data_IF_932413392077
#
_entry.id   IF_932413392077
#
_cell.length_a   1.000
_cell.length_b   1.000
_cell.length_c   1.000
_cell.angle_alpha   90.00
_cell.angle_beta   90.00
_cell.angle_gamma   90.00
#
_symmetry.space_group_name_H-M   'P 1'
#
loop_
_entity.id
_entity.type
_entity.pdbx_description
1 polymer ?
#
# COMPACT_ATOMS: atom_id res chain seq x y z
N UNK A 1 -12.76 10.98 -2.07
CA UNK A 1 -12.16 11.08 -1.22
C UNK A 1 -10.62 11.06 -1.85
N UNK A 2 -10.22 12.18 -1.59
CA UNK A 2 -8.99 12.56 -2.87
C UNK A 2 -7.92 12.38 -1.90
N UNK A 3 -6.99 11.96 -2.76
CA UNK A 3 -5.47 11.55 -1.73
C UNK A 3 -4.39 12.35 -2.38
N UNK A 4 -3.91 13.11 -0.73
CA UNK A 4 -3.03 13.86 -1.45
C UNK A 4 -1.63 13.75 -0.82
N UNK A 5 -0.39 14.10 -1.26
CA UNK A 5 1.04 13.79 -0.91
C UNK A 5 1.29 13.64 0.60
N UNK A 6 0.35 14.88 1.37
CA UNK A 6 0.99 14.96 2.92
C UNK A 6 0.09 14.05 4.03
N UNK A 7 -1.14 13.24 3.27
CA UNK A 7 -1.54 11.87 3.34
C UNK A 7 -1.01 10.96 3.28
N UNK A 8 -0.12 10.61 1.85
CA UNK A 8 0.62 9.74 1.51
C UNK A 8 1.59 9.71 2.69
N UNK A 9 2.81 10.65 2.94
CA UNK A 9 3.86 10.71 3.59
C UNK A 9 3.20 10.19 5.20
N UNK A 10 2.14 10.50 5.35
CA UNK A 10 1.56 10.28 6.84
C UNK A 10 1.30 8.55 6.95
N UNK A 11 0.69 7.63 6.25
CA UNK A 11 0.53 6.20 6.36
C UNK A 11 1.85 5.48 6.45
N UNK A 12 1.92 4.52 7.48
CA UNK A 12 2.70 3.54 7.75
C UNK A 12 2.40 2.39 7.17
N UNK A 13 3.31 2.07 5.81
CA UNK A 13 3.08 0.70 5.50
C UNK A 13 3.30 -0.40 6.16
N UNK A 14 4.32 -0.08 6.89
CA UNK A 14 5.43 -1.50 7.94
C UNK A 14 3.68 -1.86 9.04
N UNK A 15 3.16 -0.72 9.02
CA UNK A 15 1.67 -1.14 10.17
C UNK A 15 1.11 -2.57 9.33
N UNK A 16 0.85 -1.97 8.28
CA UNK A 16 -0.56 -2.99 7.49
C UNK A 16 0.27 -4.10 6.86
N UNK A 17 1.59 -4.19 6.88
CA UNK A 17 2.33 -5.63 6.58
C UNK A 17 2.42 -6.22 7.94
N UNK A 18 2.93 -5.57 9.16
CA UNK A 18 2.43 -6.04 10.58
C UNK A 18 1.52 -6.68 10.61
N UNK A 19 0.38 -6.38 10.51
CA UNK A 19 -1.07 -6.51 10.34
C UNK A 19 -1.37 -7.59 9.69
N UNK A 20 -0.98 -7.70 8.25
CA UNK A 20 -1.02 -8.81 7.65
C UNK A 20 -0.54 -10.38 8.17
N UNK A 21 0.95 -10.15 8.74
CA UNK A 21 1.49 -11.07 9.00
C UNK A 21 1.20 -11.85 10.35
N UNK A 22 0.13 -11.09 11.51
CA UNK A 22 -0.55 -11.48 12.33
C UNK A 22 -2.02 -12.00 12.21
N UNK A 23 -1.80 -11.53 10.97
CA UNK A 23 -3.45 -12.37 10.64
C UNK A 23 -3.15 -13.50 9.66
N UNK A 24 -1.93 -13.64 9.02
CA UNK A 24 -1.50 -15.16 8.91
C UNK A 24 -1.09 -16.25 10.11
N UNK A 25 -0.92 -15.69 11.28
CA UNK A 25 -0.63 -15.99 12.30
C UNK A 25 -1.93 -16.98 12.61
N UNK A 26 -2.94 -15.82 12.60
CA UNK A 26 -4.28 -16.26 12.93
C UNK A 26 -4.68 -17.28 12.48
N UNK A 27 -4.61 -17.12 10.99
CA UNK A 27 -5.13 -18.21 10.43
C UNK A 27 -4.68 -19.96 10.06
N UNK A 28 -3.39 -19.92 10.45
CA UNK A 28 -2.63 -21.23 11.06
C UNK A 28 -3.27 -21.33 12.07
N UNK A 29 -3.44 -20.32 13.42
CA UNK A 29 -3.58 -20.97 14.65
C UNK A 29 -5.31 -21.73 14.60
N UNK A 30 -6.12 -21.09 13.77
CA UNK A 30 -7.46 -21.59 13.20
C UNK A 30 -7.37 -23.04 12.26
N UNK A 31 -6.42 -22.82 11.81
CA UNK A 31 -6.29 -24.02 10.93
C UNK A 31 -6.18 -25.70 12.02
N UNK A 32 -5.18 -25.09 12.55
CA UNK A 32 -4.30 -26.28 13.58
C UNK A 32 -5.94 -26.62 14.88
N UNK A 33 -6.43 -25.42 15.24
CA UNK A 33 -8.49 -25.76 15.68
C UNK A 33 -9.03 -26.44 15.39
N UNK A 34 -9.12 -26.02 13.93
CA UNK A 34 -9.73 -27.18 13.14
C UNK A 34 -9.48 -28.75 12.75
N UNK A 35 -8.23 -28.90 12.93
CA UNK A 35 -7.30 -30.20 12.49
C UNK A 35 -7.62 -30.85 13.86
N UNK A 36 -7.68 -30.08 15.07
CA UNK A 36 -7.67 -30.69 16.50
C UNK A 36 -9.08 -31.43 16.58
N UNK A 37 -9.90 -30.76 16.00
CA UNK A 37 -11.32 -30.77 15.81
C UNK A 37 -12.02 -31.84 14.89
N UNK A 38 -11.09 -31.84 13.80
CA UNK A 38 -11.37 -32.91 12.98
C UNK A 38 -10.90 -34.53 13.54
N UNK A 39 -9.54 -34.23 14.65
CA UNK A 39 -9.11 -35.36 15.08
C UNK A 39 -9.91 -36.22 15.96
N UNK A 40 -10.84 -34.95 16.94
CA UNK A 40 -11.54 -35.29 18.20
C UNK A 40 -12.94 -35.69 17.45
N UNK A 41 -13.86 -35.14 16.97
CA UNK A 41 -15.04 -35.75 16.16
C UNK A 41 -14.81 -36.70 15.10
N UNK A 42 -13.71 -36.99 14.16
CA UNK A 42 -13.21 -37.61 13.31
C UNK A 42 -12.89 -39.31 13.96
N UNK A 43 -12.04 -39.19 14.86
CA UNK A 43 -11.49 -40.12 15.67
C UNK A 43 -12.26 -41.08 16.88
N UNK A 44 -12.09 -40.12 18.06
CA UNK A 44 -12.12 -40.65 19.36
C UNK A 44 -13.55 -41.07 19.27
N UNK A 45 -14.37 -39.60 19.47
CA UNK A 45 -15.72 -39.36 19.66
C UNK A 45 -16.59 -40.69 18.75
N UNK A 46 -16.14 -40.76 17.72
CA UNK A 46 -17.59 -41.32 16.60
C UNK A 46 -16.69 -42.81 16.37
N UNK A 47 -15.93 -43.36 17.13
CA UNK A 47 -15.24 -44.49 17.34
C UNK A 47 -16.16 -45.52 18.58
N UNK A 48 -16.07 -44.66 19.35
CA UNK A 48 -16.51 -44.91 21.13
C UNK A 48 -18.67 -44.78 21.23
N UNK A 49 -18.94 -43.72 20.33
CA UNK A 49 -20.04 -42.94 20.33
C UNK A 49 -21.13 -43.94 19.34
N UNK A 50 -22.54 -44.88 19.70
CA UNK A 50 -23.14 -45.25 18.68
C UNK A 50 -24.35 -44.63 18.37
N UNK A 51 -25.20 -44.65 17.44
CA UNK A 51 -26.65 -44.50 17.24
C UNK A 51 -26.66 -43.19 17.41
N UNK A 52 -27.87 -42.47 17.60
CA UNK A 52 -28.25 -41.05 17.55
C UNK A 52 -27.12 -39.67 18.43
N UNK A 53 -27.40 -40.22 19.35
CA UNK A 53 -26.00 -39.47 20.13
C UNK A 53 -25.00 -39.20 19.12
N UNK A 54 -23.85 -39.98 18.50
CA UNK A 54 -23.27 -39.99 17.27
C UNK A 54 -23.42 -39.03 16.37
N UNK A 55 -24.54 -39.50 15.79
CA UNK A 55 -24.84 -38.26 14.66
C UNK A 55 -25.58 -36.90 14.83
N UNK A 56 -25.82 -36.39 15.82
CA UNK A 56 -25.85 -35.23 16.76
C UNK A 56 -24.55 -34.79 16.94
N UNK A 57 -23.66 -35.63 17.48
CA UNK A 57 -22.24 -34.98 17.43
C UNK A 57 -21.58 -34.65 16.42
N UNK A 58 -21.51 -35.74 15.72
CA UNK A 58 -20.64 -35.38 14.12
C UNK A 58 -21.58 -34.18 13.42
N UNK A 59 -22.81 -33.98 13.37
CA UNK A 59 -23.15 -32.98 12.60
C UNK A 59 -22.97 -31.95 13.33
N UNK A 60 -23.19 -31.66 14.55
CA UNK A 60 -22.40 -30.31 15.62
C UNK A 60 -21.00 -30.11 15.09
N UNK A 61 -19.94 -30.98 15.06
CA UNK A 61 -18.65 -31.42 14.76
C UNK A 61 -18.72 -30.63 12.87
N UNK A 62 -19.52 -31.05 12.40
CA UNK A 62 -19.34 -30.65 11.13
C UNK A 62 -19.65 -29.04 10.81
N UNK A 63 -20.73 -28.64 11.43
CA UNK A 63 -21.14 -27.20 11.69
C UNK A 63 -19.78 -26.10 12.04
N UNK A 64 -19.41 -27.00 13.26
CA UNK A 64 -18.11 -26.12 14.08
C UNK A 64 -16.73 -26.22 13.05
N UNK A 65 -16.49 -26.98 12.36
CA UNK A 65 -15.30 -27.29 11.28
C UNK A 65 -15.47 -26.08 9.89
N UNK A 66 -17.07 -26.21 9.51
CA UNK A 66 -17.18 -25.31 8.50
C UNK A 66 -17.16 -23.49 8.87
N UNK A 67 -17.20 -23.40 10.23
CA UNK A 67 -17.63 -22.22 10.94
C UNK A 67 -15.62 -21.37 10.94
N UNK A 68 -15.07 -22.46 11.20
CA UNK A 68 -13.71 -22.06 11.68
C UNK A 68 -12.96 -22.06 9.99
N UNK A 69 -12.91 -23.11 9.25
CA UNK A 69 -12.77 -22.47 7.59
C UNK A 69 -13.22 -21.51 7.14
N UNK A 70 -14.55 -20.97 7.48
CA UNK A 70 -15.40 -19.38 6.86
C UNK A 70 -14.10 -18.49 7.46
N UNK A 71 -14.11 -18.80 8.86
CA UNK A 71 -12.97 -17.66 9.02
C UNK A 71 -11.91 -17.56 8.83
N UNK A 72 -10.90 -18.75 8.84
CA UNK A 72 -9.88 -19.01 8.34
C UNK A 72 -9.66 -18.32 6.99
N UNK A 73 -10.60 -18.90 5.96
CA UNK A 73 -10.44 -17.98 4.83
C UNK A 73 -11.01 -16.12 4.82
N UNK A 74 -11.95 -15.87 5.48
CA UNK A 74 -12.17 -14.30 6.22
C UNK A 74 -10.44 -13.44 6.59
N UNK A 75 -9.72 -14.36 7.02
CA UNK A 75 -8.99 -13.46 7.91
C UNK A 75 -7.61 -13.79 6.86
N UNK A 76 -7.75 -14.86 6.19
CA UNK A 76 -6.33 -15.20 5.03
C UNK A 76 -6.65 -13.97 3.78
N UNK A 77 -7.99 -13.70 3.45
CA UNK A 77 -8.58 -12.45 2.34
C UNK A 77 -7.77 -11.25 3.07
N UNK A 78 -8.41 -11.09 4.11
CA UNK A 78 -7.98 -9.61 4.70
C UNK A 78 -6.48 -9.23 5.22
N UNK A 79 -5.30 -10.29 5.14
CA UNK A 79 -4.22 -10.59 5.47
C UNK A 79 -3.83 -10.35 3.78
N UNK A 80 -4.20 -10.93 2.81
CA UNK A 80 -3.64 -10.70 1.37
C UNK A 80 -3.92 -8.97 0.81
N UNK A 81 -5.11 -8.86 1.53
CA UNK A 81 -5.51 -7.35 0.62
C UNK A 81 -4.30 -6.29 1.72
N UNK A 82 -4.46 -6.76 3.20
CA UNK A 82 -3.40 -5.82 3.69
C UNK A 82 -2.07 -5.42 3.46
N UNK A 83 -1.85 -7.17 3.14
CA UNK A 83 -0.42 -7.16 2.55
C UNK A 83 -0.15 -6.09 0.83
N UNK A 84 -1.35 -6.43 0.22
CA UNK A 84 -1.55 -5.71 -1.00
C UNK A 84 -1.21 -4.21 -1.28
N UNK A 85 -2.05 -4.02 -0.30
CA UNK A 85 -1.83 -2.32 0.45
C UNK A 85 -0.65 -1.49 0.66
N UNK A 86 -0.18 -2.71 1.51
CA UNK A 86 1.21 -2.24 2.26
C UNK A 86 2.37 -1.69 1.12
N UNK A 87 2.28 -3.15 0.08
CA UNK A 87 3.64 -2.95 -1.09
C UNK A 87 3.20 -2.06 -1.90
N UNK A 88 1.30 -1.45 -2.37
CA UNK A 88 1.31 -0.33 -2.92
C UNK A 88 1.62 0.98 -2.78
N UNK A 89 1.37 0.93 -0.79
CA UNK A 89 1.67 2.25 -0.25
C UNK A 89 3.41 2.38 -0.50
N UNK A 90 4.04 1.28 -0.41
CA UNK A 90 5.87 1.42 -0.06
C UNK A 90 6.00 1.78 -1.48
N UNK A 91 5.59 1.71 -3.08
CA UNK A 91 6.26 1.76 -4.11
C UNK A 91 5.71 3.09 -4.21
N UNK A 92 4.23 4.07 -4.04
CA UNK A 92 3.85 5.42 -3.82
C UNK A 92 4.79 6.20 -3.27
N UNK A 93 5.70 5.49 -1.90
CA UNK A 93 6.21 6.67 -1.43
C UNK A 93 7.79 6.46 -1.46
N UNK A 94 8.30 5.66 -2.41
CA UNK A 94 9.14 5.63 -3.50
C UNK A 94 9.44 6.27 -4.19
N UNK A 95 8.17 6.42 -5.02
CA UNK A 95 8.10 7.18 -6.32
C UNK A 95 7.71 8.73 -5.79
N UNK A 96 7.63 8.73 -4.74
CA UNK A 96 7.15 10.52 -3.91
C UNK A 96 8.47 10.93 -3.39
N UNK A 97 9.06 10.01 -3.19
CA UNK A 97 10.76 10.12 -2.42
C UNK A 97 11.31 10.45 -4.06
N UNK A 98 11.53 9.92 -5.08
CA UNK A 98 12.48 9.64 -6.15
C UNK A 98 11.88 11.30 -6.76
N UNK A 99 10.64 11.62 -7.27
CA UNK A 99 10.12 13.19 -7.10
C UNK A 99 10.19 14.05 -6.23
N UNK A 100 10.44 13.82 -5.04
CA UNK A 100 10.99 15.13 -4.32
C UNK A 100 12.72 14.93 -4.91
N UNK A 101 13.13 14.30 -4.81
CA UNK A 101 14.66 14.74 -5.17
C UNK A 101 15.05 15.27 -6.46
N UNK A 102 14.02 14.89 -7.55
CA UNK A 102 14.08 15.52 -8.57
C UNK A 102 13.73 17.17 -8.32
N UNK A 103 12.33 17.34 -7.35
CA UNK A 103 12.23 18.85 -7.25
C UNK A 103 13.55 19.73 -6.91
N UNK A 104 13.98 19.04 -5.44
CA UNK A 104 14.81 19.48 -4.50
C UNK A 104 16.36 19.79 -5.72
N UNK A 105 16.41 18.84 -6.63
CA UNK A 105 18.01 19.07 -7.54
C UNK A 105 17.73 20.16 -8.48
N UNK A 106 15.69 20.59 -9.26
CA UNK A 106 15.53 22.06 -9.91
C UNK A 106 15.51 22.92 -9.10
N UNK A 107 15.90 22.97 -7.38
CA UNK A 107 15.28 23.92 -6.37
C UNK A 107 13.80 24.18 -6.41
N UNK A 108 12.53 23.20 -6.60
CA UNK A 108 11.25 23.21 -6.83
C UNK A 108 10.95 22.96 -5.45
N UNK A 109 9.75 23.49 -5.26
CA UNK A 109 9.25 22.85 -3.88
C UNK A 109 7.86 21.95 -3.91
N UNK A 110 7.36 20.86 -3.67
CA UNK A 110 6.83 20.08 -3.94
C UNK A 110 5.48 19.81 -2.30
N UNK A 111 4.55 20.80 -2.56
CA UNK A 111 3.53 21.31 -1.48
C UNK A 111 3.14 19.71 -0.99
N UNK A 112 1.87 19.54 0.02
CA UNK A 112 1.15 18.64 0.50
C UNK A 112 0.03 18.17 -0.45
N UNK A 113 -0.52 18.98 -1.18
CA UNK A 113 -1.78 18.90 -2.30
C UNK A 113 -1.22 18.23 -3.37
N UNK A 114 0.09 18.09 -3.49
CA UNK A 114 0.70 17.62 -4.74
C UNK A 114 1.15 18.92 -5.85
N UNK A 115 1.10 20.06 -5.61
CA UNK A 115 1.64 20.91 -6.27
C UNK A 115 3.39 21.54 -6.43
N UNK A 116 3.72 21.97 -7.27
CA UNK A 116 5.06 21.91 -7.23
C UNK A 116 4.85 23.67 -7.83
N UNK A 117 5.65 24.27 -6.91
CA UNK A 117 6.22 25.91 -7.02
C UNK A 117 7.44 26.05 -7.60
N UNK A 118 8.47 26.85 -8.11
CA UNK A 118 9.25 27.54 -8.20
C UNK A 118 9.38 28.37 -7.26
N UNK A 119 10.39 28.71 -6.04
CA UNK A 119 10.21 29.47 -5.04
C UNK A 119 10.93 31.05 -5.82
N UNK A 120 10.28 32.14 -5.34
CA UNK A 120 11.03 33.54 -5.52
C UNK A 120 12.47 33.84 -5.98
N UNK A 121 12.96 33.21 -5.18
CA UNK A 121 14.63 33.38 -5.21
C UNK A 121 15.34 32.81 -6.78
N UNK A 122 14.39 31.99 -7.02
CA UNK A 122 14.86 31.39 -8.57
C UNK A 122 14.36 32.04 -9.10
N UNK A 123 13.43 33.02 -9.28
CA UNK A 123 13.09 33.90 -10.25
C UNK A 123 13.45 34.98 -10.50
N UNK A 124 14.20 35.74 -9.49
CA UNK A 124 15.48 36.70 -9.42
C UNK A 124 16.54 36.52 -10.06
N UNK A 125 15.73 36.63 -11.92
CA UNK A 125 17.19 36.48 -12.56
C UNK A 125 17.67 38.45 -12.68
N UNK A 126 19.04 38.76 -12.15
CA UNK A 126 19.40 40.07 -12.20
C UNK A 126 18.85 40.59 -13.56
N UNK A 127 18.48 41.94 -13.29
CA UNK A 127 18.10 42.47 -14.11
C UNK A 127 19.39 42.85 -15.04
N UNK A 128 19.94 42.43 -15.57
CA UNK A 128 20.72 42.57 -16.94
C UNK A 128 20.23 42.43 -17.97
N UNK A 129 20.34 43.96 -18.63
CA UNK A 129 19.96 43.93 -19.96
C UNK A 129 18.73 43.66 -20.92
N UNK A 130 17.60 44.71 -21.16
CA UNK A 130 16.57 44.61 -21.21
C UNK A 130 16.59 44.57 -22.84
N UNK A 131 16.54 43.37 -23.52
CA UNK A 131 15.57 43.18 -25.05
C UNK A 131 14.70 42.55 -25.42
N UNK A 132 14.35 40.98 -23.82
CA UNK A 132 13.00 40.65 -24.24
C UNK A 132 11.93 40.76 -23.11
N UNK A 133 11.47 41.99 -23.09
CA UNK A 133 10.33 42.61 -21.74
C UNK A 133 8.76 42.35 -22.40
N UNK A 134 8.86 41.83 -23.93
CA UNK A 134 7.84 41.53 -24.61
C UNK A 134 7.09 39.61 -24.16
N UNK A 135 8.17 38.89 -24.32
CA UNK A 135 7.54 37.63 -24.08
C UNK A 135 7.30 37.44 -22.59
N UNK A 136 6.02 36.88 -22.52
CA UNK A 136 5.45 36.55 -20.98
C UNK A 136 6.39 35.50 -20.33
N UNK A 137 7.36 36.06 -19.37
CA UNK A 137 8.29 35.23 -19.24
C UNK A 137 7.83 33.89 -18.19
N UNK A 138 6.54 33.98 -18.21
CA UNK A 138 5.70 32.64 -17.28
C UNK A 138 5.96 31.29 -18.37
N UNK A 139 6.01 31.73 -19.86
CA UNK A 139 5.89 30.59 -20.77
C UNK A 139 7.09 30.12 -21.41
N UNK A 140 7.96 31.14 -21.29
CA UNK A 140 9.64 29.98 -21.45
C UNK A 140 10.24 29.60 -20.76
N UNK A 141 10.11 29.60 -19.50
CA UNK A 141 11.09 28.95 -18.02
C UNK A 141 10.16 27.70 -18.46
N UNK A 142 8.84 27.24 -18.18
CA UNK A 142 8.18 26.55 -18.35
C UNK A 142 8.57 25.86 -19.44
N UNK A 143 8.73 26.15 -20.53
CA UNK A 143 8.90 24.97 -21.50
C UNK A 143 10.81 24.61 -21.57
N UNK A 144 11.41 25.69 -21.03
CA UNK A 144 13.10 25.16 -21.28
C UNK A 144 13.23 24.23 -20.29
N UNK A 145 12.31 24.38 -19.05
CA UNK A 145 12.81 23.58 -17.78
C UNK A 145 12.00 22.02 -18.16
N UNK A 146 10.66 22.05 -18.82
CA UNK A 146 10.24 20.70 -19.01
C UNK A 146 11.17 19.80 -19.80
N UNK A 147 11.59 20.75 -21.29
CA UNK A 147 12.34 19.95 -22.00
C UNK A 147 13.78 19.46 -21.63
N UNK A 148 14.27 20.15 -20.81
CA UNK A 148 15.90 19.58 -19.88
C UNK A 148 15.28 18.29 -19.22
N UNK A 149 14.23 18.62 -18.20
CA UNK A 149 13.92 17.45 -17.47
C UNK A 149 13.55 16.18 -18.36
N UNK A 150 12.86 16.28 -19.36
CA UNK A 150 12.45 15.32 -20.23
C UNK A 150 13.80 14.67 -20.91
N UNK A 151 14.67 15.21 -21.35
CA UNK A 151 15.96 15.30 -21.29
C UNK A 151 17.18 14.18 -20.91
N UNK A 152 16.93 15.03 -19.39
CA UNK A 152 17.40 13.64 -18.72
C UNK A 152 16.73 12.70 -18.21
N UNK A 153 15.73 13.01 -18.39
CA UNK A 153 14.73 11.24 -17.75
C UNK A 153 14.84 9.95 -18.71
N UNK A 154 14.89 10.78 -20.21
CA UNK A 154 15.78 9.92 -21.52
C UNK A 154 16.90 9.38 -21.12
N UNK A 155 17.70 10.14 -20.98
CA UNK A 155 19.10 9.34 -20.79
C UNK A 155 19.54 8.35 -19.57
N UNK A 156 18.46 9.23 -18.72
CA UNK A 156 18.87 7.76 -17.21
C UNK A 156 18.20 6.82 -17.19
N UNK A 157 17.28 6.41 -18.62
CA UNK A 157 17.15 4.69 -19.11
C UNK A 157 17.45 4.34 -20.27
N UNK A 158 18.83 4.75 -19.76
CA UNK A 158 19.84 3.99 -20.78
C UNK A 158 21.15 3.09 -19.95
#
# INVERSE_FOLDING_TARGET
>A
MTLTVGRLRSWRPEALSVAAAQLRVMVCAVDAQHDALAAQFGGRLVADWTGPAARVASTHGAGRQASLTGTAEGLGACAIVLGAAAEALTAAKSTLAAAQRVADSAGLVLHDDGHVSIPPALLAVPRGDSHLDHLDRSVLVSTALARRALTEAAEADR
#
